data_IF_470782484022
#
_entry.id   IF_470782484022
#
_cell.length_a   1.000
_cell.length_b   1.000
_cell.length_c   1.000
_cell.angle_alpha   90.00
_cell.angle_beta   90.00
_cell.angle_gamma   90.00
#
_symmetry.space_group_name_H-M   'P 1'
#
loop_
_entity.id
_entity.type
_entity.pdbx_description
1 polymer ?
#
# COMPACT_ATOMS: atom_id res chain seq x y z
N UNK A 1 -54.71 -42.71 45.29
CA UNK A 1 -55.61 -43.47 43.82
C UNK A 1 -56.42 -42.13 43.41
N UNK A 2 -56.08 -41.25 42.57
CA UNK A 2 -56.82 -40.55 42.00
C UNK A 2 -55.85 -40.67 40.28
N UNK A 3 -57.36 -41.43 39.51
CA UNK A 3 -56.92 -41.26 38.44
C UNK A 3 -56.93 -39.92 37.48
N UNK A 4 -56.15 -39.67 36.62
CA UNK A 4 -56.32 -38.35 35.72
C UNK A 4 -56.60 -38.76 34.52
N UNK A 5 -57.25 -38.65 33.87
CA UNK A 5 -57.98 -38.82 32.49
C UNK A 5 -56.91 -37.93 31.43
N UNK A 6 -56.94 -38.51 30.32
CA UNK A 6 -56.02 -37.82 28.93
C UNK A 6 -57.43 -38.17 28.08
N UNK A 7 -57.19 -36.72 27.48
CA UNK A 7 -57.74 -36.31 26.70
C UNK A 7 -56.94 -35.91 25.58
N UNK A 8 -57.29 -36.56 24.31
CA UNK A 8 -56.85 -36.69 22.88
C UNK A 8 -57.48 -35.99 21.87
N UNK A 9 -57.08 -34.48 21.72
CA UNK A 9 -57.71 -33.63 20.91
C UNK A 9 -57.26 -34.01 18.96
N UNK A 10 -57.66 -34.65 18.83
CA UNK A 10 -57.73 -34.72 17.20
C UNK A 10 -57.71 -33.17 16.86
N UNK A 11 -56.37 -32.60 15.88
CA UNK A 11 -56.61 -31.43 14.64
C UNK A 11 -56.54 -31.92 13.29
N UNK A 12 -57.32 -31.54 12.92
CA UNK A 12 -57.72 -31.67 11.46
C UNK A 12 -56.81 -30.49 10.08
N UNK A 13 -56.31 -31.35 9.95
CA UNK A 13 -54.84 -30.41 9.08
C UNK A 13 -55.76 -30.00 7.59
N UNK A 14 -55.99 -28.29 7.19
CA UNK A 14 -56.45 -28.18 6.23
C UNK A 14 -55.39 -28.17 5.27
N UNK A 15 -55.43 -28.60 4.32
CA UNK A 15 -54.49 -28.19 3.24
C UNK A 15 -54.68 -27.12 2.47
N UNK A 16 -53.92 -25.68 2.51
CA UNK A 16 -54.34 -25.01 1.72
C UNK A 16 -53.50 -24.82 0.69
N UNK A 17 -53.50 -25.12 -0.51
CA UNK A 17 -52.97 -25.10 -1.89
C UNK A 17 -52.53 -23.71 -2.14
N UNK A 18 -51.42 -23.27 -2.11
CA UNK A 18 -50.62 -22.06 -2.62
C UNK A 18 -50.11 -22.24 -3.74
N UNK A 19 -50.57 -21.31 -4.52
CA UNK A 19 -50.29 -20.84 -5.84
C UNK A 19 -48.76 -20.84 -6.12
N UNK A 20 -47.94 -21.40 -7.44
CA UNK A 20 -46.63 -20.75 -7.30
C UNK A 20 -46.43 -19.32 -7.81
N UNK A 21 -45.68 -18.63 -6.76
CA UNK A 21 -45.63 -17.48 -6.82
C UNK A 21 -44.77 -17.17 -8.81
N UNK A 22 -44.76 -15.88 -9.42
CA UNK A 22 -44.36 -15.42 -10.69
C UNK A 22 -42.94 -15.67 -10.80
N UNK A 23 -42.42 -16.43 -11.79
CA UNK A 23 -40.44 -16.29 -11.63
C UNK A 23 -39.89 -15.15 -11.63
N UNK A 24 -39.38 -14.40 -10.87
CA UNK A 24 -38.51 -13.20 -11.10
C UNK A 24 -37.55 -13.55 -12.38
N UNK A 25 -37.70 -12.92 -13.75
CA UNK A 25 -36.77 -13.17 -14.55
C UNK A 25 -35.81 -11.96 -13.86
N UNK A 26 -34.38 -12.83 -13.52
CA UNK A 26 -33.24 -12.01 -13.77
C UNK A 26 -32.83 -11.25 -14.95
N UNK A 27 -33.20 -9.64 -14.61
CA UNK A 27 -32.25 -8.78 -15.51
C UNK A 27 -30.98 -9.54 -16.26
N UNK A 28 -30.94 -9.44 -17.31
CA UNK A 28 -29.16 -9.89 -17.69
C UNK A 28 -28.31 -8.69 -17.43
N UNK A 29 -27.17 -8.63 -16.70
CA UNK A 29 -26.38 -7.96 -16.74
C UNK A 29 -26.01 -6.60 -17.46
N UNK A 30 -25.95 -5.41 -17.11
CA UNK A 30 -26.02 -4.46 -18.20
C UNK A 30 -24.14 -5.29 -19.13
N UNK A 31 -24.16 -4.51 -20.21
CA UNK A 31 -23.55 -4.76 -20.65
C UNK A 31 -21.78 -4.21 -20.63
N UNK A 32 -20.99 -5.07 -20.58
CA UNK A 32 -19.59 -4.32 -20.26
C UNK A 32 -20.28 -2.98 -20.57
N UNK A 33 -19.34 -1.90 -20.38
CA UNK A 33 -18.77 -1.03 -20.77
C UNK A 33 -17.54 -0.59 -21.28
N UNK A 34 -17.56 -0.21 -23.18
CA UNK A 34 -16.41 -0.11 -23.68
C UNK A 34 -15.31 0.49 -22.98
N UNK A 35 -14.28 0.05 -22.59
CA UNK A 35 -13.35 1.06 -22.13
C UNK A 35 -12.51 2.56 -22.69
N UNK A 36 -13.44 2.85 -23.61
CA UNK A 36 -13.68 3.99 -24.71
C UNK A 36 -14.57 5.00 -24.42
N UNK A 37 -15.43 4.73 -23.64
CA UNK A 37 -16.52 5.41 -23.16
C UNK A 37 -16.70 6.60 -21.83
N UNK A 38 -15.28 5.67 -21.24
CA UNK A 38 -14.64 6.37 -19.79
C UNK A 38 -14.35 8.10 -19.91
N UNK A 39 -14.66 9.06 -19.01
CA UNK A 39 -13.93 10.49 -19.09
C UNK A 39 -12.83 9.87 -18.94
N UNK A 40 -11.76 11.22 -19.47
CA UNK A 40 -10.36 10.82 -19.45
C UNK A 40 -9.77 10.08 -19.30
N UNK A 41 -10.33 9.12 -20.28
CA UNK A 41 -9.25 7.67 -20.70
C UNK A 41 -8.12 7.59 -21.31
N UNK A 42 -7.15 6.72 -20.69
CA UNK A 42 -6.21 6.56 -21.30
C UNK A 42 -6.19 4.90 -22.08
N UNK A 43 -5.46 5.14 -23.19
CA UNK A 43 -5.06 4.19 -24.17
C UNK A 43 -4.43 2.70 -23.62
N UNK A 44 -5.00 1.86 -23.88
CA UNK A 44 -4.44 0.41 -23.13
C UNK A 44 -3.86 -0.62 -23.89
N UNK A 45 -2.91 -1.43 -24.11
CA UNK A 45 -2.54 -2.38 -24.07
C UNK A 45 -2.97 -3.72 -22.90
N UNK A 46 -3.66 -5.30 -23.70
CA UNK A 46 -3.62 -5.69 -22.93
C UNK A 46 -2.18 -6.49 -22.25
N UNK A 47 -1.98 -6.36 -20.81
CA UNK A 47 -0.86 -7.21 -20.26
C UNK A 47 -1.43 -8.44 -19.73
N UNK A 48 -0.39 -9.67 -20.22
CA UNK A 48 -0.57 -10.92 -19.53
C UNK A 48 -0.15 -10.64 -18.24
N UNK A 49 -0.46 -11.24 -17.58
CA UNK A 49 0.15 -11.38 -15.95
C UNK A 49 1.14 -12.33 -15.82
N UNK A 50 2.19 -12.53 -15.85
CA UNK A 50 3.07 -13.70 -15.15
C UNK A 50 3.56 -13.90 -13.88
N UNK A 51 3.71 -14.94 -13.29
CA UNK A 51 4.60 -14.93 -12.09
C UNK A 51 6.43 -14.67 -11.82
N UNK A 52 6.68 -13.41 -11.69
CA UNK A 52 7.55 -12.70 -11.00
C UNK A 52 8.69 -13.03 -9.69
N UNK A 53 9.16 -13.98 -9.81
CA UNK A 53 9.92 -14.81 -8.77
C UNK A 53 11.38 -14.93 -8.50
N UNK A 54 11.77 -13.61 -7.18
CA UNK A 54 12.72 -13.57 -6.93
C UNK A 54 13.47 -14.22 -5.61
N UNK A 55 14.41 -14.93 -5.50
CA UNK A 55 14.76 -16.12 -5.07
C UNK A 55 15.75 -16.04 -3.67
N UNK A 56 15.97 -16.08 -2.73
CA UNK A 56 17.39 -15.75 -2.15
C UNK A 56 18.44 -16.61 -2.92
N UNK A 57 18.24 -17.78 -3.48
CA UNK A 57 19.17 -18.69 -4.12
C UNK A 57 19.81 -18.46 -5.52
N UNK A 58 18.96 -17.55 -6.25
CA UNK A 58 19.50 -16.74 -7.41
C UNK A 58 19.80 -15.34 -7.06
N UNK A 59 20.18 -14.91 -6.13
CA UNK A 59 20.73 -13.59 -5.60
C UNK A 59 22.40 -13.47 -6.06
N UNK A 60 22.70 -12.48 -6.50
CA UNK A 60 24.46 -12.41 -6.84
C UNK A 60 25.27 -11.92 -5.67
N UNK A 61 26.31 -12.63 -5.28
CA UNK A 61 27.35 -11.91 -4.53
C UNK A 61 27.79 -10.63 -4.44
N UNK A 62 27.50 -9.88 -3.15
CA UNK A 62 27.96 -8.40 -2.72
C UNK A 62 28.87 -8.07 -3.66
N UNK A 63 28.85 -6.72 -4.90
CA UNK A 63 29.98 -6.33 -5.78
C UNK A 63 30.08 -7.44 -6.61
N UNK A 64 29.26 -8.11 -7.31
CA UNK A 64 29.03 -8.88 -8.23
C UNK A 64 28.96 -7.79 -9.31
N UNK A 65 28.04 -6.85 -9.56
CA UNK A 65 28.31 -5.40 -9.87
C UNK A 65 29.05 -4.39 -9.56
N UNK A 66 28.97 -3.12 -10.37
CA UNK A 66 29.26 -1.71 -9.94
C UNK A 66 27.90 -0.86 -9.08
N UNK A 67 27.48 -0.62 -8.60
CA UNK A 67 26.58 -0.20 -7.87
C UNK A 67 26.58 1.22 -9.25
N UNK A 68 25.27 1.10 -9.96
CA UNK A 68 24.92 2.28 -10.97
C UNK A 68 24.47 3.75 -9.82
N UNK A 69 24.46 4.99 -10.53
CA UNK A 69 23.96 6.55 -9.89
C UNK A 69 22.99 6.60 -11.20
N UNK A 70 21.69 6.07 -11.72
CA UNK A 70 21.29 6.24 -12.85
C UNK A 70 19.86 7.09 -12.13
N UNK A 71 19.48 8.06 -11.73
CA UNK A 71 18.41 8.92 -11.73
C UNK A 71 17.33 9.00 -13.00
N UNK A 72 15.96 8.66 -13.10
CA UNK A 72 15.11 8.90 -14.35
C UNK A 72 15.68 10.54 -14.73
N UNK A 73 15.51 10.18 -15.73
CA UNK A 73 15.14 11.31 -16.59
C UNK A 73 13.37 11.03 -16.72
N UNK A 74 13.07 12.28 -16.59
CA UNK A 74 11.36 12.34 -16.32
C UNK A 74 10.99 12.99 -17.50
N UNK A 75 10.19 12.71 -18.24
CA UNK A 75 9.68 13.26 -19.27
C UNK A 75 8.31 13.78 -19.32
N UNK A 76 7.67 14.37 -20.27
CA UNK A 76 6.53 14.87 -20.13
C UNK A 76 5.64 14.01 -20.73
N UNK A 77 4.15 13.78 -20.36
CA UNK A 77 3.05 12.71 -20.79
C UNK A 77 3.36 12.82 -22.23
N UNK A 78 3.37 11.86 -22.53
CA UNK A 78 2.77 11.45 -24.10
C UNK A 78 2.00 12.36 -24.60
N UNK A 79 1.65 12.99 -25.80
CA UNK A 79 0.60 13.09 -26.54
C UNK A 79 -0.51 12.14 -26.94
N UNK A 80 0.37 10.75 -26.91
CA UNK A 80 -0.72 9.66 -26.99
C UNK A 80 -0.29 8.36 -25.71
N UNK A 81 -0.72 8.67 -24.32
CA UNK A 81 0.14 7.46 -23.80
C UNK A 81 -0.67 6.39 -23.90
N UNK A 82 0.00 5.36 -23.48
CA UNK A 82 -0.38 3.93 -23.65
C UNK A 82 0.21 3.65 -22.31
N UNK A 83 -0.76 2.72 -21.36
CA UNK A 83 -0.85 1.69 -20.50
C UNK A 83 -0.83 0.40 -20.91
N UNK A 84 -0.98 -0.28 -19.78
CA UNK A 84 -0.40 -1.95 -19.60
C UNK A 84 -1.17 -2.42 -18.99
N UNK A 85 -1.93 -3.22 -19.05
CA UNK A 85 -3.11 -3.77 -17.62
C UNK A 85 -3.79 -4.76 -18.31
N UNK A 86 -3.75 -6.11 -17.28
CA UNK A 86 -5.19 -7.50 -17.32
C UNK A 86 -6.15 -6.67 -18.43
N UNK A 87 -6.00 -8.10 -19.19
CA UNK A 87 -7.59 -8.00 -19.98
C UNK A 87 -8.57 -8.00 -18.81
N UNK A 88 -9.63 -6.73 -19.77
CA UNK A 88 -10.82 -6.65 -18.58
C UNK A 88 -10.74 -5.43 -18.12
N UNK A 89 -9.70 -4.77 -18.09
CA UNK A 89 -9.08 -3.03 -16.91
C UNK A 89 -9.13 -2.53 -17.90
N UNK A 90 -9.73 -1.21 -17.23
CA UNK A 90 -9.40 0.03 -17.89
C UNK A 90 -9.09 1.16 -17.25
N UNK A 91 -8.20 2.42 -17.73
CA UNK A 91 -8.01 3.19 -16.89
C UNK A 91 -8.03 4.75 -17.57
N UNK A 92 -8.46 5.28 -16.14
CA UNK A 92 -8.70 6.97 -16.58
C UNK A 92 -8.07 7.62 -15.81
N UNK A 93 -7.64 8.59 -16.19
CA UNK A 93 -6.84 9.94 -15.46
C UNK A 93 -8.17 10.24 -14.58
N UNK A 94 -7.95 10.26 -13.27
CA UNK A 94 -9.42 10.28 -12.05
C UNK A 94 -8.99 11.97 -11.62
N UNK A 95 -7.55 12.26 -11.65
CA UNK A 95 -6.85 13.63 -11.29
C UNK A 95 -5.79 14.28 -11.89
N UNK A 96 -5.72 15.37 -12.52
CA UNK A 96 -4.57 15.98 -12.90
C UNK A 96 -4.05 17.42 -12.28
N UNK A 97 -3.21 17.70 -12.77
CA UNK A 97 -2.57 19.27 -12.29
C UNK A 97 -2.15 19.14 -10.92
N UNK A 98 -1.86 18.17 -10.35
CA UNK A 98 -1.58 18.25 -8.94
C UNK A 98 0.15 17.98 -8.55
N UNK A 99 0.14 18.99 -7.56
CA UNK A 99 1.72 19.04 -7.03
C UNK A 99 2.34 18.12 -6.72
N UNK A 100 2.92 16.95 -7.32
CA UNK A 100 3.79 15.56 -6.51
C UNK A 100 3.14 14.93 -5.83
N UNK A 101 1.19 14.24 -6.16
CA UNK A 101 0.34 13.97 -5.52
C UNK A 101 1.61 12.48 -4.93
N UNK A 102 1.05 11.97 -3.48
CA UNK A 102 1.72 11.19 -3.25
C UNK A 102 0.94 9.95 -2.21
N UNK A 103 0.38 10.25 -1.10
CA UNK A 103 0.10 9.35 -0.13
C UNK A 103 -1.84 9.56 -0.63
N UNK A 104 -2.42 8.44 -0.62
CA UNK A 104 -4.08 8.67 -0.44
C UNK A 104 -4.68 8.24 0.79
N UNK A 105 -5.79 8.56 1.28
CA UNK A 105 -6.32 8.27 2.27
C UNK A 105 -7.63 8.13 1.91
N UNK A 106 -8.96 6.98 2.71
CA UNK A 106 -10.23 7.41 1.92
C UNK A 106 -10.74 7.92 3.60
N UNK A 107 -11.02 9.37 3.49
CA UNK A 107 -12.61 9.35 4.43
C UNK A 107 -13.74 8.90 4.90
N UNK A 108 -13.93 9.30 5.88
CA UNK A 108 -14.67 8.49 6.60
C UNK A 108 -16.50 8.45 5.77
N UNK A 109 -16.49 10.37 5.06
CA UNK A 109 -17.46 10.63 4.19
C UNK A 109 -17.36 9.65 3.07
N UNK A 110 -16.39 8.81 2.82
CA UNK A 110 -15.99 8.48 1.16
C UNK A 110 -14.85 9.75 0.46
N UNK A 111 -14.66 10.84 0.52
CA UNK A 111 -14.07 11.37 0.25
C UNK A 111 -12.03 11.03 -0.15
N UNK A 112 -11.70 11.39 -1.24
CA UNK A 112 -10.33 11.15 -1.24
C UNK A 112 -9.16 12.04 -0.69
N UNK A 113 -8.80 11.91 0.62
CA UNK A 113 -7.66 12.57 0.88
C UNK A 113 -6.00 12.56 0.13
N UNK A 114 -5.57 13.48 -0.64
CA UNK A 114 -4.42 13.37 -1.12
C UNK A 114 -3.28 13.93 -0.20
N UNK A 115 -2.20 13.44 0.27
CA UNK A 115 -1.00 13.95 0.65
C UNK A 115 -0.17 14.61 -0.53
N UNK A 116 -0.07 15.92 -0.80
CA UNK A 116 0.72 16.70 -1.67
C UNK A 116 2.10 17.13 -0.69
N UNK A 117 2.93 16.11 -0.38
CA UNK A 117 3.79 16.04 0.86
C UNK A 117 5.11 17.04 0.21
N UNK A 118 5.51 17.67 -0.39
CA UNK A 118 6.30 18.41 -1.03
C UNK A 118 5.90 20.00 -0.92
N UNK A 119 4.80 20.07 -0.92
CA UNK A 119 4.03 21.40 -0.47
C UNK A 119 3.13 21.63 0.64
N UNK A 120 3.49 20.48 1.87
CA UNK A 120 2.89 20.12 3.01
C UNK A 120 1.58 20.69 3.18
N UNK A 121 0.77 20.23 2.16
CA UNK A 121 -0.59 20.47 1.95
C UNK A 121 -1.01 19.01 1.81
N UNK A 122 -2.96 18.73 2.11
CA UNK A 122 -3.75 17.86 1.77
C UNK A 122 -4.91 18.43 1.40
N UNK A 123 -5.22 17.77 0.17
CA UNK A 123 -6.11 18.14 -0.93
C UNK A 123 -7.45 16.92 -0.29
N UNK A 124 -8.61 17.51 -0.21
CA UNK A 124 -9.86 16.77 -0.55
C UNK A 124 -10.39 16.53 -1.44
N UNK A 125 -10.30 15.78 -2.82
CA UNK A 125 -10.91 14.94 -3.59
C UNK A 125 -11.67 14.38 -3.59
N UNK A 126 -13.00 14.47 -4.95
CA UNK A 126 -14.34 13.95 -4.57
C UNK A 126 -14.53 13.91 -6.05
N UNK A 127 -15.16 12.72 -6.87
CA UNK A 127 -15.95 12.20 -7.37
C UNK A 127 -17.48 12.55 -7.69
N UNK A 128 -18.13 13.76 -7.56
CA UNK A 128 -18.75 13.90 -7.43
C UNK A 128 -20.07 13.46 -7.52
N UNK A 129 -20.57 13.67 -9.21
CA UNK A 129 -21.27 12.25 -9.98
C UNK A 129 -21.05 11.24 -10.19
N UNK A 130 -20.01 10.48 -10.11
CA UNK A 130 -19.64 8.81 -10.27
C UNK A 130 -19.04 8.54 -11.48
N UNK A 131 -18.73 9.72 -12.29
CA UNK A 131 -18.58 9.27 -13.47
C UNK A 131 -16.94 8.56 -13.69
N UNK A 132 -15.78 8.88 -12.39
CA UNK A 132 -14.48 7.75 -12.26
C UNK A 132 -13.94 9.37 -12.31
N UNK A 133 -14.14 10.81 -12.19
CA UNK A 133 -13.20 11.99 -12.17
C UNK A 133 -13.68 12.73 -11.35
N UNK A 134 -11.89 13.15 -10.56
CA UNK A 134 -12.71 13.87 -9.60
C UNK A 134 -12.81 15.45 -9.70
N UNK A 135 -14.12 16.16 -10.16
CA UNK A 135 -14.38 17.50 -9.95
C UNK A 135 -13.90 18.13 -9.09
N UNK A 136 -14.44 17.98 -7.34
CA UNK A 136 -14.24 18.68 -6.82
C UNK A 136 -12.70 18.52 -5.88
N UNK A 137 -12.09 19.88 -5.82
CA UNK A 137 -10.36 19.48 -5.20
C UNK A 137 -10.77 20.80 -4.42
N UNK A 138 -10.31 20.67 -2.65
CA UNK A 138 -10.45 21.61 -1.80
C UNK A 138 -9.34 21.56 -1.42
N UNK A 139 -8.38 22.11 -0.42
CA UNK A 139 -7.46 22.29 0.54
C UNK A 139 -8.15 21.52 1.84
N UNK A 140 -7.53 20.77 2.32
CA UNK A 140 -8.02 19.94 3.64
C UNK A 140 -7.01 20.73 4.80
N UNK A 141 -5.70 20.62 4.20
CA UNK A 141 -4.74 20.76 4.97
C UNK A 141 -3.38 21.42 4.84
N UNK A 142 -2.87 22.42 5.55
CA UNK A 142 -1.32 23.29 5.01
C UNK A 142 -0.42 22.67 6.04
N UNK A 143 0.98 23.72 5.49
CA UNK A 143 1.76 23.38 6.70
C UNK A 143 0.91 24.60 8.06
N UNK A 144 0.34 25.47 7.64
CA UNK A 144 -0.37 26.41 8.87
C UNK A 144 -1.25 25.32 9.70
N UNK A 145 -1.48 24.25 9.74
CA UNK A 145 -2.17 23.41 10.30
C UNK A 145 -0.62 22.10 11.23
N UNK A 146 0.73 22.52 10.77
CA UNK A 146 1.52 22.21 11.23
C UNK A 146 2.20 20.77 10.46
N UNK A 147 1.43 20.69 9.36
CA UNK A 147 2.12 19.92 8.42
C UNK A 147 3.83 20.13 7.89
N UNK A 148 4.54 19.30 8.22
CA UNK A 148 5.65 19.36 7.54
C UNK A 148 6.20 17.81 6.79
N UNK A 149 6.01 17.70 5.23
CA UNK A 149 6.22 16.78 4.55
C UNK A 149 5.43 15.42 4.73
N UNK A 150 3.99 15.73 5.24
CA UNK A 150 3.00 15.04 5.47
C UNK A 150 3.06 14.02 4.57
N UNK A 151 2.76 12.48 4.97
CA UNK A 151 2.60 11.53 4.15
C UNK A 151 1.06 10.54 4.63
N UNK A 152 1.77 9.37 5.23
CA UNK A 152 0.49 8.60 6.02
C UNK A 152 -0.56 9.35 6.67
N UNK A 153 -1.44 8.67 6.33
CA UNK A 153 -3.57 9.61 7.16
C UNK A 153 -3.82 8.08 7.93
N UNK A 154 -4.79 8.52 9.00
CA UNK A 154 -5.36 7.35 9.60
C UNK A 154 -6.54 8.11 9.81
N UNK A 155 -7.85 7.57 9.97
CA UNK A 155 -8.70 8.17 10.92
C UNK A 155 -9.14 7.02 12.47
N UNK A 156 -8.94 7.44 13.55
CA UNK A 156 -9.66 6.35 14.69
C UNK A 156 -9.93 7.01 15.85
N UNK A 157 -10.82 6.45 16.53
CA UNK A 157 -11.56 7.38 17.45
C UNK A 157 -11.74 8.77 17.75
N UNK A 158 -12.66 9.24 16.36
CA UNK A 158 -13.38 10.55 16.17
C UNK A 158 -11.97 11.10 15.93
N UNK A 159 -10.79 10.98 15.31
CA UNK A 159 -9.92 12.06 15.37
C UNK A 159 -8.95 11.76 13.70
N UNK A 160 -8.82 12.47 12.78
CA UNK A 160 -7.74 12.42 11.97
C UNK A 160 -6.09 12.61 12.61
N UNK A 161 -5.43 11.57 12.00
CA UNK A 161 -3.91 11.72 12.44
C UNK A 161 -3.49 11.28 10.78
N UNK A 162 -1.88 12.10 10.93
CA UNK A 162 -1.27 12.22 10.31
C UNK A 162 -0.03 12.31 10.34
N UNK A 163 0.67 11.70 9.79
CA UNK A 163 2.77 11.40 9.95
C UNK A 163 2.88 12.23 9.30
N UNK A 164 3.93 13.26 9.62
CA UNK A 164 5.13 14.23 9.13
C UNK A 164 6.22 13.77 9.56
N UNK A 165 7.04 14.56 9.13
CA UNK A 165 8.53 13.58 9.06
C UNK A 165 9.06 13.55 10.59
N UNK A 166 8.44 14.57 11.35
CA UNK A 166 9.29 15.07 12.44
C UNK A 166 8.29 14.24 13.99
N UNK A 167 6.71 14.39 13.33
CA UNK A 167 5.94 13.68 14.21
C UNK A 167 4.99 13.19 13.94
N UNK A 168 3.66 12.55 14.61
CA UNK A 168 2.03 12.29 14.38
C UNK A 168 1.45 13.04 14.95
N UNK A 169 0.71 13.80 14.34
CA UNK A 169 -0.29 14.95 14.58
C UNK A 169 -1.47 14.17 14.52
N UNK A 170 -2.52 14.50 15.55
CA UNK A 170 -3.89 14.06 16.12
C UNK A 170 -4.78 15.76 15.96
N UNK A 171 -5.50 15.18 15.13
CA UNK A 171 -6.76 16.52 15.04
C UNK A 171 -8.41 16.11 15.15
N UNK A 172 -8.73 16.77 15.70
CA UNK A 172 -10.37 16.51 15.99
C UNK A 172 -10.94 16.12 14.62
N UNK A 173 -11.57 15.33 14.22
CA UNK A 173 -12.49 15.25 12.98
C UNK A 173 -13.85 15.04 13.15
N UNK A 174 -14.60 15.22 12.43
CA UNK A 174 -15.90 14.90 12.47
C UNK A 174 -16.47 14.47 10.86
N UNK A 175 -17.13 13.59 10.39
CA UNK A 175 -17.54 13.05 8.97
C UNK A 175 -17.76 14.27 8.36
N UNK A 176 -17.25 14.41 7.45
CA UNK A 176 -18.15 15.22 6.28
C UNK A 176 -16.93 17.02 6.86
N UNK A 177 -16.04 17.11 7.55
CA UNK A 177 -15.52 17.81 7.51
C UNK A 177 -14.30 18.17 6.52
N UNK A 178 -14.57 19.62 5.94
CA UNK A 178 -13.84 19.85 4.60
C UNK A 178 -12.56 20.73 4.59
N UNK A 179 -12.22 20.72 5.84
CA UNK A 179 -10.81 21.38 6.66
C UNK A 179 -10.79 21.30 7.97
N UNK A 180 -9.30 21.06 7.88
CA UNK A 180 -8.88 21.01 10.09
C UNK A 180 -8.76 22.21 10.12
N UNK A 181 -8.61 22.05 11.08
CA UNK A 181 -8.98 23.53 12.58
C UNK A 181 -7.47 23.39 13.24
N UNK A 182 -6.57 24.47 13.31
CA UNK A 182 -5.82 24.73 14.41
C UNK A 182 -4.32 23.51 13.83
N UNK A 183 -3.47 23.45 15.01
CA UNK A 183 -2.03 22.82 14.47
C UNK A 183 -2.30 21.63 15.13
N UNK A 184 -3.53 20.93 15.46
CA UNK A 184 -3.91 19.60 16.28
C UNK A 184 -2.59 19.60 17.39
N UNK A 185 -2.49 17.82 18.04
CA UNK A 185 -1.78 17.71 19.25
C UNK A 185 -0.98 16.23 18.73
N UNK A 186 0.56 16.74 18.66
CA UNK A 186 1.89 15.96 18.46
C UNK A 186 1.39 14.59 19.64
N UNK A 187 1.19 13.21 19.30
CA UNK A 187 1.64 11.98 19.86
C UNK A 187 2.70 11.27 20.06
N UNK A 188 3.05 11.89 18.96
CA UNK A 188 4.41 10.80 18.87
C UNK A 188 5.38 11.74 18.35
N UNK A 189 6.66 12.05 19.27
CA UNK A 189 7.56 12.62 18.06
C UNK A 189 8.60 11.14 17.56
N UNK A 190 8.93 12.12 16.26
CA UNK A 190 9.98 11.02 15.54
C UNK A 190 11.07 11.74 14.90
N UNK A 191 12.38 10.84 14.80
CA UNK A 191 13.58 11.30 14.58
C UNK A 191 14.13 12.25 13.60
N UNK A 192 13.09 12.85 12.79
CA UNK A 192 13.07 13.92 11.94
C UNK A 192 13.49 13.15 10.71
N UNK A 193 13.96 13.78 9.42
CA UNK A 193 14.89 13.21 8.09
C UNK A 193 16.07 12.58 8.38
N UNK A 194 15.77 10.82 7.60
CA UNK A 194 16.81 10.37 7.56
C UNK A 194 17.78 10.24 6.27
N UNK A 195 17.98 9.07 5.91
CA UNK A 195 19.19 8.88 4.62
C UNK A 195 18.01 9.31 3.38
N UNK A 196 18.56 10.27 2.52
CA UNK A 196 18.21 10.64 1.33
C UNK A 196 16.55 10.83 1.42
N UNK A 197 15.68 10.21 0.93
CA UNK A 197 14.67 10.12 0.82
C UNK A 197 13.84 8.88 1.85
N UNK A 198 14.26 9.03 3.07
CA UNK A 198 13.54 8.55 4.28
C UNK A 198 13.34 9.27 5.34
N UNK A 199 12.37 10.12 4.74
CA UNK A 199 11.46 11.45 5.34
C UNK A 199 10.24 10.79 5.50
N UNK A 200 9.70 9.81 4.92
CA UNK A 200 8.40 9.38 4.69
C UNK A 200 7.71 8.79 6.01
N UNK A 201 6.65 9.00 6.73
CA UNK A 201 6.12 8.36 7.98
C UNK A 201 4.96 8.01 7.42
N UNK A 202 4.50 6.63 7.66
CA UNK A 202 3.23 6.03 7.46
C UNK A 202 2.43 5.75 8.46
N UNK A 203 1.71 6.41 8.76
CA UNK A 203 0.53 6.09 9.86
C UNK A 203 -0.90 5.61 9.28
N UNK A 204 -1.30 4.37 9.96
CA UNK A 204 -2.15 3.12 9.62
C UNK A 204 -2.55 3.02 10.80
N UNK A 205 -4.25 3.14 11.25
CA UNK A 205 -5.18 2.57 12.26
C UNK A 205 -5.46 0.74 11.89
N UNK A 206 -4.94 0.30 13.07
CA UNK A 206 -5.43 -0.93 13.13
C UNK A 206 -6.87 -1.36 12.96
N UNK A 207 -7.20 -2.94 12.16
CA UNK A 207 -9.04 -2.44 12.03
C UNK A 207 -9.31 -2.49 13.31
N UNK A 208 -9.58 -2.71 14.38
CA UNK A 208 -10.38 -2.62 15.74
C UNK A 208 -10.23 -0.95 15.94
N UNK A 209 -9.22 -0.12 15.20
CA UNK A 209 -8.90 1.26 15.88
C UNK A 209 -8.04 2.02 17.35
N UNK A 210 -8.31 0.61 17.86
CA UNK A 210 -7.31 0.90 19.08
C UNK A 210 -5.98 1.11 18.80
N UNK A 211 -4.75 1.11 17.65
CA UNK A 211 -3.73 1.23 17.69
C UNK A 211 -3.66 1.70 16.34
N UNK A 212 -2.48 2.86 16.01
CA UNK A 212 -1.94 3.35 15.26
C UNK A 212 -0.87 2.76 15.08
N UNK A 213 0.00 2.37 13.91
CA UNK A 213 0.85 1.63 13.11
C UNK A 213 1.63 2.67 12.57
N UNK A 214 2.73 3.01 12.98
CA UNK A 214 3.54 4.29 12.48
C UNK A 214 5.44 3.56 11.78
N UNK A 215 5.59 3.91 10.40
CA UNK A 215 6.84 3.33 9.95
C UNK A 215 7.89 4.64 10.17
N UNK A 216 9.08 4.40 10.46
CA UNK A 216 10.24 5.12 10.49
C UNK A 216 11.21 4.74 10.01
N UNK A 217 11.89 4.78 8.36
CA UNK A 217 13.31 4.69 7.85
C UNK A 217 14.31 5.08 8.57
N UNK A 218 15.61 4.13 8.17
CA UNK A 218 16.89 4.72 8.97
C UNK A 218 16.96 6.19 8.70
N UNK A 219 18.28 6.26 9.05
CA UNK A 219 19.13 7.44 9.01
C UNK A 219 19.98 7.53 8.26
N UNK A 220 20.81 6.25 8.27
CA UNK A 220 22.38 5.78 7.05
C UNK A 220 21.79 4.73 6.38
N UNK A 221 22.44 4.53 5.28
CA UNK A 221 22.38 3.34 4.05
C UNK A 221 22.72 2.06 4.57
N UNK A 222 23.48 1.77 6.28
CA UNK A 222 23.53 0.60 6.52
C UNK A 222 24.82 0.87 8.37
N UNK A 223 24.44 1.41 8.89
CA UNK A 223 25.28 2.41 9.92
C UNK A 223 24.04 1.24 11.15
N UNK A 224 24.05 0.81 12.65
CA UNK A 224 23.55 0.64 13.36
C UNK A 224 22.91 1.93 14.02
N UNK A 225 21.50 2.26 14.40
CA UNK A 225 21.21 2.84 14.67
C UNK A 225 20.27 2.52 15.92
N UNK A 226 19.96 4.03 16.67
CA UNK A 226 18.77 3.52 17.84
C UNK A 226 17.10 3.65 16.95
N UNK A 227 16.51 2.37 17.95
CA UNK A 227 14.79 3.08 18.00
C UNK A 227 14.30 4.06 18.15
N UNK A 228 13.54 4.93 17.35
CA UNK A 228 12.48 3.84 16.46
C UNK A 228 13.03 4.22 14.74
N UNK A 229 14.10 4.68 15.00
CA UNK A 229 14.48 3.92 13.29
C UNK A 229 14.75 2.68 12.91
N UNK A 230 14.84 2.27 11.54
CA UNK A 230 14.36 1.08 10.80
C UNK A 230 13.93 0.34 11.29
N UNK A 231 12.44 0.67 11.70
CA UNK A 231 11.07 0.37 12.64
C UNK A 231 10.03 0.22 11.76
N UNK A 232 9.02 -0.16 12.62
CA UNK A 232 7.62 -0.40 12.77
C UNK A 232 7.47 -0.62 14.09
N UNK A 233 6.82 0.81 14.62
CA UNK A 233 5.99 0.57 15.94
C UNK A 233 4.79 1.03 16.30
N UNK A 234 3.52 0.84 17.32
CA UNK A 234 2.53 1.28 17.63
C UNK A 234 2.23 1.71 18.71
N UNK A 235 1.34 2.33 18.57
CA UNK A 235 0.86 3.99 19.98
C UNK A 235 -0.43 3.48 19.84
N UNK A 236 -1.28 3.59 21.18
CA UNK A 236 -2.91 4.09 21.60
C UNK A 236 -3.25 5.83 20.62
N UNK A 237 -4.33 5.68 20.21
CA UNK A 237 -4.43 6.80 19.25
C UNK A 237 -4.45 8.42 20.02
N UNK A 238 -3.79 8.25 21.88
CA UNK A 238 -3.67 9.44 22.87
C UNK A 238 -1.98 9.44 22.48
N UNK A 239 -1.35 8.65 21.79
CA UNK A 239 -0.17 8.89 21.84
C UNK A 239 0.48 7.72 22.93
N UNK A 240 -0.30 7.34 24.18
CA UNK A 240 0.44 6.18 24.93
C UNK A 240 1.19 4.93 24.37
N UNK A 241 1.35 3.72 25.14
CA UNK A 241 2.02 2.91 25.12
C UNK A 241 2.74 2.38 23.95
N UNK A 242 3.71 3.05 23.18
CA UNK A 242 4.67 3.03 22.32
C UNK A 242 5.42 1.62 22.78
N UNK A 243 5.04 0.75 21.53
CA UNK A 243 5.44 -0.54 21.45
C UNK A 243 6.19 -1.05 20.01
N UNK A 244 7.67 -0.96 20.06
CA UNK A 244 8.18 -1.84 18.68
C UNK A 244 7.65 -2.91 17.87
N UNK A 245 7.18 -3.50 16.54
CA UNK A 245 6.75 -4.66 16.70
C UNK A 245 7.31 -5.15 15.45
N UNK A 246 8.54 -4.37 15.16
CA UNK A 246 9.47 -4.98 13.74
C UNK A 246 10.12 -4.13 13.83
N UNK A 247 11.60 -4.35 14.05
CA UNK A 247 12.99 -3.79 13.43
C UNK A 247 13.97 -4.45 12.46
N UNK A 248 14.86 -3.85 12.54
CA UNK A 248 15.65 -3.92 10.70
C UNK A 248 15.28 -3.83 9.93
N UNK A 249 14.24 -3.01 9.46
CA UNK A 249 13.09 -2.41 8.15
C UNK A 249 13.72 -1.01 7.61
N UNK A 250 15.29 -1.64 6.90
CA UNK A 250 15.85 -0.02 6.00
C UNK A 250 15.00 0.82 6.42
N UNK A 251 13.85 0.62 5.07
CA UNK A 251 13.06 1.90 5.01
C UNK A 251 11.88 1.50 5.04
N UNK A 252 10.81 0.78 6.02
CA UNK A 252 9.24 0.80 5.75
C UNK A 252 8.75 1.80 5.50
N UNK A 253 8.07 1.97 4.40
CA UNK A 253 7.19 2.68 3.80
C UNK A 253 5.86 2.42 3.65
N UNK A 254 5.10 1.64 2.56
CA UNK A 254 3.69 1.11 2.57
C UNK A 254 3.53 0.16 3.75
N UNK A 255 2.23 0.64 4.02
CA UNK A 255 1.84 -0.21 5.41
C UNK A 255 0.27 -0.50 5.16
N UNK A 256 -0.26 -1.80 5.08
CA UNK A 256 -1.62 -2.34 5.45
C UNK A 256 -2.13 -3.19 6.31
N UNK A 257 -3.19 -3.35 6.35
CA UNK A 257 -3.76 -4.97 7.14
C UNK A 257 -4.41 -5.53 6.37
N UNK A 258 -3.57 -6.96 6.12
CA UNK A 258 -4.34 -7.69 5.38
C UNK A 258 -6.04 -8.16 5.78
N UNK A 259 -7.30 -7.95 4.62
CA UNK A 259 -8.53 -7.55 5.20
C UNK A 259 -9.02 -8.98 5.55
N UNK A 260 -8.34 -10.64 5.71
CA UNK A 260 -9.67 -11.29 6.07
C UNK A 260 -8.76 -11.88 7.47
N UNK A 261 -7.33 -11.33 7.65
CA UNK A 261 -6.29 -11.89 8.92
C UNK A 261 -5.78 -11.21 9.79
N UNK A 262 -6.30 -9.47 9.83
CA UNK A 262 -6.07 -8.66 10.63
C UNK A 262 -4.41 -8.24 10.32
N UNK A 263 -3.56 -9.34 9.72
CA UNK A 263 -2.41 -9.13 9.62
C UNK A 263 -1.53 -7.84 9.31
N UNK A 264 -0.77 -7.19 9.59
CA UNK A 264 0.04 -5.88 9.37
C UNK A 264 0.89 -6.78 8.63
N UNK A 265 1.33 -5.70 7.01
CA UNK A 265 2.47 -5.91 6.10
C UNK A 265 3.33 -4.66 5.67
N UNK A 266 4.37 -4.51 5.34
CA UNK A 266 4.88 -3.11 5.03
C UNK A 266 5.92 -3.29 3.93
N UNK A 267 5.76 -2.95 2.47
CA UNK A 267 6.83 -2.66 2.07
C UNK A 267 8.17 -2.11 3.03
N UNK A 268 9.37 -2.56 2.35
CA UNK A 268 10.45 -1.74 2.64
C UNK A 268 11.53 -1.88 1.36
N UNK A 269 12.14 -0.58 1.17
CA UNK A 269 13.34 -0.80 0.22
C UNK A 269 15.03 -1.06 1.12
N UNK A 270 15.39 -1.68 1.20
CA UNK A 270 16.78 -2.39 0.72
C UNK A 270 17.88 -1.52 1.04
N UNK A 271 18.69 -2.00 1.71
CA UNK A 271 20.66 -1.34 1.26
C UNK A 271 20.62 -1.05 -0.11
N UNK A 272 21.67 -0.22 -0.44
CA UNK A 272 22.25 0.77 -1.63
C UNK A 272 23.54 -0.04 -1.72
N UNK A 273 24.36 0.27 -3.13
CA UNK A 273 25.62 -0.31 -2.78
C UNK A 273 26.18 -1.52 -2.54
N UNK A 274 25.61 -2.46 -3.02
CA UNK A 274 26.02 -4.02 -2.71
C UNK A 274 26.03 -4.04 -4.31
N UNK A 275 25.46 -3.78 -5.18
CA UNK A 275 25.67 -3.87 -6.98
C UNK A 275 24.03 -3.53 -7.16
N UNK A 276 23.87 -3.70 -8.71
CA UNK A 276 23.02 -3.60 -9.15
C UNK A 276 21.51 -4.88 -8.89
N UNK A 277 22.21 -5.97 -8.79
CA UNK A 277 21.32 -7.15 -7.97
C UNK A 277 21.08 -7.25 -6.94
N UNK A 278 21.54 -6.31 -5.72
CA UNK A 278 21.51 -6.29 -4.42
C UNK A 278 21.35 -5.26 -3.92
N UNK A 279 20.54 -4.91 -2.80
CA UNK A 279 19.30 -5.96 -2.24
C UNK A 279 18.36 -5.94 -2.66
N UNK A 280 17.45 -6.91 -3.49
CA UNK A 280 15.58 -6.87 -3.16
C UNK A 280 14.93 -6.16 -1.94
N UNK A 281 14.08 -5.12 -2.84
CA UNK A 281 13.16 -4.68 -1.98
C UNK A 281 11.90 -5.36 -1.45
N UNK A 282 11.07 -5.54 -0.68
CA UNK A 282 10.28 -6.73 -0.57
C UNK A 282 9.05 -6.11 0.58
N UNK A 283 8.15 -7.14 -0.08
CA UNK A 283 6.64 -6.80 1.18
C UNK A 283 6.54 -7.97 2.09
N UNK A 284 6.48 -7.46 3.09
CA UNK A 284 6.23 -8.74 4.66
C UNK A 284 5.48 -8.51 5.68
N UNK A 285 5.14 -9.79 6.17
CA UNK A 285 4.23 -9.52 7.10
C UNK A 285 5.05 -8.82 8.65
N UNK A 286 4.64 -8.10 9.46
CA UNK A 286 5.26 -7.09 10.77
C UNK A 286 4.64 -7.57 11.81
N UNK A 287 5.50 -7.90 12.85
CA UNK A 287 5.05 -8.09 14.52
C UNK A 287 5.59 -8.39 15.60
N UNK A 288 5.20 -9.14 16.61
CA UNK A 288 6.25 -10.21 16.99
C UNK A 288 6.18 -11.68 17.02
N UNK A 289 7.32 -12.24 17.43
CA UNK A 289 7.70 -13.60 17.66
C UNK A 289 6.84 -14.01 18.43
N UNK A 290 6.78 -15.85 18.52
CA UNK A 290 6.65 -16.23 19.37
C UNK A 290 6.34 -16.09 20.99
N UNK A 291 8.09 -15.58 21.30
CA UNK A 291 8.58 -14.91 22.11
C UNK A 291 8.09 -13.29 23.20
N UNK A 292 7.01 -13.26 21.79
CA UNK A 292 6.95 -11.63 22.28
C UNK A 292 7.71 -10.66 22.24
N UNK A 293 8.80 -11.07 21.33
CA UNK A 293 10.19 -9.83 21.28
C UNK A 293 9.46 -9.15 19.37
N UNK A 294 9.81 -7.98 19.19
CA UNK A 294 9.53 -7.70 17.99
C UNK A 294 10.29 -8.32 17.12
N UNK A 295 9.91 -8.73 15.53
CA UNK A 295 10.30 -9.67 14.83
C UNK A 295 11.93 -8.51 13.88
N UNK A 296 13.06 -9.46 13.74
CA UNK A 296 13.65 -8.68 12.90
C UNK A 296 14.05 -9.16 11.66
N UNK A 297 14.43 -7.93 10.76
CA UNK A 297 14.05 -8.09 9.62
C UNK A 297 15.98 -7.68 9.26
N UNK A 298 17.07 -7.86 9.57
CA UNK A 298 18.36 -7.95 9.06
C UNK A 298 19.25 -6.66 9.70
N UNK A 299 18.18 -5.79 8.69
CA UNK A 299 19.26 -4.37 8.68
C UNK A 299 20.05 -3.97 9.91
N UNK A 300 21.14 -3.63 10.32
CA UNK A 300 21.87 -3.42 8.81
C UNK A 300 23.06 -4.81 9.37
N UNK A 301 22.74 -5.67 10.15
CA UNK A 301 23.78 -6.34 9.98
C UNK A 301 23.80 -7.96 9.10
N UNK A 302 22.66 -8.40 8.92
CA UNK A 302 22.15 -8.94 7.83
C UNK A 302 20.89 -8.93 6.27
N UNK A 303 21.02 -9.14 5.61
CA UNK A 303 20.21 -9.09 4.78
C UNK A 303 19.22 -10.29 3.81
N UNK A 304 17.56 -10.23 4.41
CA UNK A 304 16.95 -11.44 3.93
C UNK A 304 17.14 -12.10 4.79
N UNK A 305 18.00 -13.03 5.37
CA UNK A 305 18.37 -14.35 5.86
C UNK A 305 19.23 -14.46 6.74
N UNK A 306 19.50 -15.19 8.21
CA UNK A 306 20.60 -15.28 9.26
C UNK A 306 22.01 -15.39 8.28
N UNK A 307 21.90 -16.14 6.76
CA UNK A 307 23.15 -16.19 6.49
C UNK A 307 24.04 -15.44 5.62
N UNK A 308 23.21 -14.26 4.93
CA UNK A 308 23.60 -12.89 4.32
C UNK A 308 24.03 -11.92 4.85
N UNK A 309 25.30 -12.03 5.32
CA UNK A 309 25.85 -11.53 6.83
C UNK A 309 26.54 -9.71 5.58
N UNK A 310 26.09 -8.75 6.17
CA UNK A 310 26.47 -7.52 5.58
C UNK A 310 27.85 -7.48 5.39
N UNK A 311 28.56 -6.96 4.23
CA UNK A 311 29.84 -6.67 4.71
C UNK A 311 30.58 -6.00 5.16
N UNK A 312 29.66 -5.05 5.20
CA UNK A 312 30.44 -3.97 6.18
C UNK A 312 30.29 -3.84 7.20
N UNK A 313 29.60 -5.15 7.95
CA UNK A 313 28.73 -5.27 9.27
C UNK A 313 29.57 -6.40 9.58
N UNK A 314 30.81 -6.53 9.32
CA UNK A 314 31.77 -8.11 9.73
C UNK A 314 32.93 -7.33 10.72
N UNK A 315 32.96 -8.21 11.66
CA UNK A 315 34.36 -8.15 12.57
C UNK A 315 35.04 -9.61 12.21
N UNK A 316 36.00 -9.71 12.08
CA UNK A 316 36.73 -11.21 12.01
C UNK A 316 35.86 -11.92 11.02
N UNK A 317 35.14 -11.55 10.03
CA UNK A 317 34.77 -12.21 9.19
C UNK A 317 32.97 -12.50 9.53
N UNK A 318 32.55 -12.79 11.18
CA UNK A 318 31.53 -12.39 11.68
C UNK A 318 30.69 -11.44 11.54
N UNK A 319 29.23 -11.44 12.01
CA UNK A 319 28.24 -10.22 12.47
C UNK A 319 28.75 -9.63 13.39
N UNK A 320 28.85 -8.32 13.26
CA UNK A 320 28.95 -7.36 14.82
C UNK A 320 27.98 -7.43 15.74
N UNK A 321 26.65 -8.30 15.24
CA UNK A 321 25.65 -8.70 16.09
C UNK A 321 25.29 -10.38 15.53
N UNK A 322 26.40 -11.18 15.98
CA UNK A 322 25.35 -12.53 15.88
C UNK A 322 24.54 -13.25 16.49
N UNK A 323 23.90 -12.50 17.59
CA UNK A 323 22.47 -13.00 18.20
C UNK A 323 21.97 -11.68 17.37
N UNK A 324 21.66 -10.87 16.68
CA UNK A 324 20.64 -10.49 15.89
C UNK A 324 20.39 -10.95 14.46
N UNK A 325 21.99 -11.56 13.83
CA UNK A 325 22.15 -11.99 12.66
C UNK A 325 20.98 -13.13 12.40
N UNK A 326 21.34 -13.72 14.09
CA UNK A 326 20.74 -15.80 14.21
C UNK A 326 19.28 -15.44 13.99
N UNK A 327 18.33 -13.98 14.33
CA UNK A 327 16.84 -13.70 14.56
C UNK A 327 16.30 -13.29 13.25
N UNK A 328 17.24 -13.25 12.27
CA UNK A 328 16.73 -12.60 10.47
C UNK A 328 15.40 -13.30 10.40
N UNK A 329 14.20 -12.38 9.97
CA UNK A 329 13.17 -13.33 9.37
C UNK A 329 13.20 -13.11 8.12
N UNK A 330 13.05 -13.80 7.18
CA UNK A 330 12.91 -14.49 5.95
C UNK A 330 11.61 -13.18 5.38
N UNK A 331 11.55 -12.50 4.70
CA UNK A 331 10.33 -11.24 4.04
C UNK A 331 9.48 -12.82 3.02
N UNK A 332 8.72 -12.01 3.10
CA UNK A 332 7.52 -12.69 1.96
C UNK A 332 7.68 -12.69 0.89
N UNK A 333 7.94 -11.91 -0.11
CA UNK A 333 7.69 -11.62 -1.10
C UNK A 333 9.10 -10.41 -1.51
N UNK A 334 9.96 -11.45 -2.00
CA UNK A 334 11.11 -10.12 -2.93
C UNK A 334 10.74 -9.48 -3.93
N UNK A 335 11.04 -8.43 -4.34
CA UNK A 335 10.93 -7.84 -5.17
C UNK A 335 12.53 -7.85 -6.19
N UNK A 336 12.27 -7.22 -7.80
CA UNK A 336 13.82 -6.89 -8.22
C UNK A 336 14.28 -5.71 -7.19
N UNK A 337 15.60 -5.77 -7.02
CA UNK A 337 17.02 -5.00 -6.14
C UNK A 337 16.13 -3.58 -7.08
N UNK A 338 16.02 -2.49 -5.59
CA UNK A 338 15.94 -1.02 -6.11
C UNK A 338 14.86 -0.70 -7.09
N UNK A 339 13.88 -1.37 -6.70
CA UNK A 339 12.36 -1.34 -7.01
C UNK A 339 11.86 0.03 -6.86
N UNK A 340 11.78 0.66 -5.84
CA UNK A 340 11.52 1.31 -4.76
C UNK A 340 10.09 1.38 -4.39
N UNK A 341 9.76 0.20 -3.63
CA UNK A 341 8.38 -0.83 -3.02
C UNK A 341 7.87 0.71 -2.51
N UNK A 342 6.68 0.98 -2.79
CA UNK A 342 6.20 2.98 -1.92
C UNK A 342 4.46 1.98 -0.88
N UNK A 343 3.58 2.64 -1.55
CA UNK A 343 2.20 2.22 -1.66
C UNK A 343 2.01 0.76 -1.26
N UNK A 344 1.08 0.68 -0.81
CA UNK A 344 0.48 -0.84 -0.54
C UNK A 344 -0.76 -0.40 -0.13
N UNK A 345 -2.14 -1.50 -1.19
CA UNK A 345 -3.00 -1.86 -0.36
C UNK A 345 -3.63 -3.23 -0.72
N UNK A 346 -4.73 -3.40 -0.05
CA UNK A 346 -5.03 -5.05 0.18
C UNK A 346 -6.17 -4.74 -0.99
N UNK A 347 -7.02 -5.69 -2.07
CA UNK A 347 -8.06 -5.94 -2.66
C UNK A 347 -8.85 -6.25 -1.18
N UNK A 348 -10.31 -6.21 -1.02
CA UNK A 348 -11.19 -6.75 -0.56
C UNK A 348 -11.17 -7.96 -0.42
N UNK A 349 -11.17 -8.99 0.39
CA UNK A 349 -12.14 -10.47 0.61
C UNK A 349 -13.17 -10.30 0.29
N UNK A 350 -13.86 -10.84 -0.83
CA UNK A 350 -15.85 -11.47 -0.69
C UNK A 350 -16.66 -9.86 -1.33
N UNK A 351 -15.42 -8.88 -1.96
CA UNK A 351 -16.13 -7.76 -2.62
C UNK A 351 -17.03 -7.84 -3.49
N UNK A 352 -18.66 -7.98 -2.89
CA UNK A 352 -19.70 -7.74 -3.62
C UNK A 352 -19.96 -5.97 -3.76
N UNK A 353 -20.51 -5.47 -4.69
CA UNK A 353 -20.94 -4.21 -4.39
C UNK A 353 -22.18 -3.94 -4.30
N UNK A 354 -22.60 -3.08 -3.25
CA UNK A 354 -23.47 -2.27 -3.50
C UNK A 354 -23.81 -1.59 -4.99
N UNK A 355 -24.71 -1.26 -5.59
CA UNK A 355 -24.68 -0.79 -7.07
C UNK A 355 -24.49 -1.81 -8.10
N UNK A 356 -24.20 -3.10 -8.23
CA UNK A 356 -24.27 -3.63 -9.47
C UNK A 356 -22.76 -3.54 -10.78
N UNK A 357 -21.64 -2.57 -9.80
CA UNK A 357 -20.89 -2.53 -10.73
C UNK A 357 -19.39 -3.40 -11.12
N UNK A 358 -18.55 -3.90 -11.79
CA UNK A 358 -18.16 -5.02 -11.39
C UNK A 358 -16.79 -4.82 -10.34
N UNK A 359 -16.56 -5.44 -9.48
CA UNK A 359 -15.77 -5.58 -8.84
C UNK A 359 -13.92 -6.06 -9.76
N UNK A 360 -13.05 -6.02 -9.10
CA UNK A 360 -12.21 -6.77 -9.76
C UNK A 360 -12.15 -8.60 -9.08
N UNK A 361 -11.33 -9.23 -10.77
CA UNK A 361 -11.44 -10.61 -11.12
C UNK A 361 -11.57 -11.44 -9.43
N UNK A 362 -11.94 -12.49 -9.17
CA UNK A 362 -11.79 -13.11 -7.89
C UNK A 362 -10.02 -13.19 -7.47
N UNK A 363 -9.04 -14.11 -8.14
CA UNK A 363 -8.00 -13.99 -7.95
C UNK A 363 -7.44 -13.03 -7.98
N UNK A 364 -7.87 -11.43 -7.32
CA UNK A 364 -7.34 -10.17 -6.87
C UNK A 364 -7.73 -10.11 -5.51
N UNK A 365 -8.73 -11.03 -5.46
CA UNK A 365 -9.73 -10.55 -3.62
C UNK A 365 -8.21 -11.08 -2.76
N UNK A 366 -8.04 -10.13 -1.91
CA UNK A 366 -7.01 -10.66 -0.07
C UNK A 366 -5.55 -10.31 -0.91
N UNK A 367 -5.45 -10.07 -2.43
CA UNK A 367 -3.94 -9.65 -2.85
C UNK A 367 -3.74 -8.52 -2.75
N UNK A 368 -2.57 -8.05 -2.62
CA UNK A 368 -1.59 -6.51 -2.66
C UNK A 368 -1.29 -6.21 -3.91
N UNK A 369 -1.84 -4.69 -4.10
CA UNK A 369 -1.17 -4.03 -4.62
C UNK A 369 -0.17 -3.16 -4.45
N UNK A 370 1.11 -2.88 -5.02
CA UNK A 370 2.15 -2.61 -4.92
C UNK A 370 2.88 -1.41 -5.42
N UNK A 371 2.85 0.19 -5.63
CA UNK A 371 3.27 0.81 -6.29
C UNK A 371 4.88 0.76 -6.13
N UNK A 372 5.80 0.61 -7.05
CA UNK A 372 6.77 0.82 -7.67
C UNK A 372 7.76 2.29 -8.43
N UNK A 373 8.12 2.82 -7.15
CA UNK A 373 8.06 4.40 -7.84
C UNK A 373 9.62 4.37 -8.74
N UNK A 374 10.22 3.18 -8.90
CA UNK A 374 11.14 2.98 -10.11
C UNK A 374 12.64 3.26 -9.61
N UNK A 375 13.75 3.34 -10.19
CA UNK A 375 14.93 2.81 -9.32
C UNK A 375 15.96 4.44 -9.83
N UNK A 376 16.81 4.27 -9.15
CA UNK A 376 17.59 5.56 -8.83
C UNK A 376 19.14 5.41 -9.21
N UNK A 377 19.35 3.93 -8.85
CA UNK A 377 21.14 3.60 -8.30
C UNK A 377 20.83 2.17 -9.26
N UNK A 378 20.44 1.66 -9.93
CA UNK A 378 20.56 0.79 -11.34
C UNK A 378 21.12 0.92 -12.16
N UNK A 379 21.81 -0.04 -13.27
CA UNK A 379 21.95 0.72 -15.10
C UNK A 379 21.44 0.19 -15.74
N UNK A 380 20.71 -0.84 -15.37
CA UNK A 380 18.65 -0.88 -16.27
C UNK A 380 18.18 -0.61 -15.64
N UNK A 381 17.23 0.75 -15.70
CA UNK A 381 16.36 0.80 -14.92
C UNK A 381 14.74 0.01 -14.34
N UNK A 382 14.24 -0.38 -13.29
CA UNK A 382 13.26 -0.74 -12.92
C UNK A 382 12.53 -0.52 -12.35
N UNK A 383 11.11 -1.22 -12.11
CA UNK A 383 10.03 -0.70 -11.13
C UNK A 383 9.20 0.49 -12.09
N UNK A 384 8.77 1.83 -11.79
CA UNK A 384 7.93 2.06 -12.31
C UNK A 384 6.42 1.82 -13.03
N UNK A 385 6.04 1.20 -12.11
CA UNK A 385 4.93 0.64 -12.35
C UNK A 385 3.89 0.51 -10.86
N UNK A 386 2.46 -0.72 -11.05
CA UNK A 386 2.08 -0.99 -9.67
C UNK A 386 1.93 -2.36 -9.64
N UNK A 387 2.70 -3.32 -9.17
CA UNK A 387 2.62 -4.79 -9.12
C UNK A 387 1.49 -4.86 -7.80
N UNK A 388 0.90 -6.88 -8.44
CA UNK A 388 0.40 -7.41 -7.68
C UNK A 388 0.79 -8.45 -6.75
N UNK A 389 0.96 -8.27 -5.67
CA UNK A 389 1.15 -9.83 -5.19
C UNK A 389 0.38 -10.60 -4.70
N UNK A 390 0.11 -12.08 -4.94
CA UNK A 390 -0.87 -12.78 -4.55
C UNK A 390 -1.36 -13.32 -3.53
N UNK A 391 -2.22 -13.36 -2.48
CA UNK A 391 -2.03 -13.86 -1.29
C UNK A 391 -3.04 -15.51 -1.43
N UNK A 392 -3.17 -16.24 -0.65
CA UNK A 392 -4.07 -17.99 -0.84
C UNK A 392 -3.84 -18.33 0.86
N UNK A 393 -5.12 -18.28 1.61
CA UNK A 393 -5.07 -18.28 2.81
C UNK A 393 -4.81 -17.70 3.85
N UNK A 394 -4.67 -16.22 3.41
CA UNK A 394 -4.48 -14.73 4.11
C UNK A 394 -2.81 -14.79 4.20
N UNK A 395 -2.04 -15.68 3.30
CA UNK A 395 -0.39 -15.41 3.30
C UNK A 395 -0.20 -15.29 1.65
N UNK A 396 1.03 -14.60 1.77
CA UNK A 396 1.84 -14.12 0.46
C UNK A 396 2.21 -15.64 -0.21
N UNK A 397 2.07 -15.88 -1.52
CA UNK A 397 2.34 -17.00 -2.23
C UNK A 397 3.43 -17.03 -2.95
N UNK A 398 4.99 -15.75 -2.13
CA UNK A 398 6.14 -15.46 -2.54
C UNK A 398 6.46 -15.82 -4.07
N UNK A 399 5.39 -14.75 -5.00
CA UNK A 399 6.04 -13.93 -5.87
C UNK A 399 4.90 -12.86 -6.33
N UNK A 400 5.17 -12.10 -7.05
CA UNK A 400 4.46 -10.70 -7.69
C UNK A 400 4.20 -11.09 -9.32
N UNK A 401 3.10 -10.09 -9.45
CA UNK A 401 2.78 -9.78 -10.85
C UNK A 401 2.62 -8.57 -11.49
N UNK A 402 3.32 -7.89 -12.83
CA UNK A 402 3.01 -6.97 -13.36
C UNK A 402 1.43 -7.10 -13.30
N UNK A 403 0.95 -5.87 -12.86
CA UNK A 403 -0.31 -4.95 -12.99
C UNK A 403 -0.78 -4.17 -14.07
N UNK A 404 -0.36 -2.85 -13.68
CA UNK A 404 -0.19 -1.68 -14.37
C UNK A 404 1.43 -1.08 -14.73
N UNK A 405 1.44 -0.97 -16.03
CA UNK A 405 3.09 -0.88 -16.31
C UNK A 405 2.78 0.46 -17.58
N UNK A 406 3.89 0.54 -18.57
CA UNK A 406 3.70 1.59 -19.40
C UNK A 406 4.18 3.20 -18.93
N UNK A 407 4.93 3.21 -18.12
CA UNK A 407 5.84 4.29 -17.58
C UNK A 407 7.10 4.38 -18.04
N UNK A 408 7.74 3.56 -17.55
CA UNK A 408 9.33 3.35 -18.26
C UNK A 408 9.24 3.49 -19.90
N UNK A 409 10.21 4.12 -20.12
CA UNK A 409 10.02 4.28 -22.25
C UNK A 409 11.33 3.53 -22.46
N UNK A 410 12.54 4.02 -21.47
CA UNK A 410 13.71 3.05 -21.98
C UNK A 410 14.74 2.91 -20.43
N UNK A 411 14.57 1.71 -20.38
CA UNK A 411 15.50 1.46 -19.03
C UNK A 411 16.96 1.43 -19.30
N UNK A 412 17.35 1.56 -20.25
CA UNK A 412 18.97 1.92 -20.46
C UNK A 412 19.23 3.23 -19.60
N UNK A 413 17.91 4.25 -19.72
CA UNK A 413 18.66 5.82 -19.25
C UNK A 413 18.73 6.10 -17.74
N UNK A 414 17.78 5.54 -16.86
CA UNK A 414 16.31 5.28 -17.23
C UNK A 414 15.63 6.17 -17.62
N UNK A 415 14.75 6.19 -18.78
CA UNK A 415 13.78 7.31 -18.90
C UNK A 415 11.96 7.05 -18.50
N UNK A 416 11.50 7.79 -18.00
CA UNK A 416 10.11 7.64 -17.84
C UNK A 416 9.48 8.80 -17.73
N UNK A 417 7.80 8.73 -18.19
CA UNK A 417 7.05 9.65 -17.72
C UNK A 417 5.72 9.33 -16.98
N UNK A 418 6.33 8.87 -15.94
CA UNK A 418 5.60 7.96 -14.52
C UNK A 418 5.87 7.66 -13.63
N UNK A 419 5.63 8.16 -12.33
CA UNK A 419 6.82 7.69 -11.30
C UNK A 419 5.13 7.15 -10.01
N UNK A 420 4.89 5.56 -10.13
CA UNK A 420 3.78 5.57 -8.92
C UNK A 420 3.75 5.54 -7.73
N UNK A 421 3.19 6.24 -6.74
CA UNK A 421 4.00 6.03 -5.38
C UNK A 421 2.91 5.69 -4.59
N UNK A 422 1.34 5.88 -4.57
CA UNK A 422 0.35 5.43 -3.33
C UNK A 422 -0.44 4.78 -4.23
N UNK A 423 -0.97 3.65 -3.55
CA UNK A 423 -2.18 3.17 -4.21
C UNK A 423 -3.56 2.85 -3.12
N UNK A 424 -4.70 2.97 -3.46
CA UNK A 424 -5.89 2.73 -2.80
C UNK A 424 -7.06 2.33 -3.31
N UNK A 425 -7.39 1.26 -2.80
CA UNK A 425 -8.73 0.51 -2.75
C UNK A 425 -10.16 1.22 -2.89
N UNK A 426 -10.33 1.80 -3.38
CA UNK A 426 -11.89 2.23 -2.74
C UNK A 426 -13.13 1.54 -2.70
N UNK A 427 -13.87 1.74 -2.27
CA UNK A 427 -15.14 1.19 -1.65
C UNK A 427 -15.60 0.72 -3.30
N UNK A 428 -15.84 1.51 -4.09
CA UNK A 428 -16.50 1.11 -5.58
C UNK A 428 -15.45 -0.32 -6.20
N UNK A 429 -14.64 -0.82 -5.70
CA UNK A 429 -13.82 -1.92 -6.03
C UNK A 429 -12.85 -1.30 -6.95
N UNK A 430 -12.46 0.13 -7.20
CA UNK A 430 -11.34 0.53 -8.45
C UNK A 430 -10.67 0.86 -7.41
N UNK A 431 -9.18 0.46 -8.10
CA UNK A 431 -7.86 1.17 -7.64
C UNK A 431 -7.62 2.28 -8.33
N UNK A 432 -7.20 3.74 -6.91
CA UNK A 432 -6.50 4.92 -7.17
C UNK A 432 -5.14 4.49 -7.32
N UNK A 433 -4.12 5.13 -8.17
CA UNK A 433 -2.39 5.13 -8.43
C UNK A 433 -2.10 6.73 -8.60
N UNK A 434 -1.45 6.89 -7.78
CA UNK A 434 -0.82 8.24 -7.86
C UNK A 434 0.45 7.97 -8.82
N UNK A 435 0.95 8.97 -9.13
CA UNK A 435 1.97 9.19 -10.05
C UNK A 435 2.37 10.52 -9.89
N UNK A 436 3.79 10.96 -9.27
CA UNK A 436 4.26 12.11 -8.55
C UNK A 436 5.06 12.85 -9.66
N UNK A 437 5.40 12.24 -10.87
CA UNK A 437 6.38 12.73 -11.84
C UNK A 437 5.33 14.17 -13.13
N UNK A 438 4.51 13.74 -13.02
CA UNK A 438 3.60 14.71 -13.95
C UNK A 438 2.43 14.73 -13.34
N UNK A 439 2.03 14.30 -11.94
CA UNK A 439 0.99 15.51 -10.88
C UNK A 439 -0.38 14.86 -11.60
N UNK A 440 -0.30 13.30 -11.92
CA UNK A 440 -1.71 12.65 -11.80
C UNK A 440 -1.83 11.28 -10.80
N UNK A 441 -3.50 11.26 -10.70
CA UNK A 441 -4.07 9.75 -10.30
C UNK A 441 -4.68 9.11 -11.19
N UNK A 442 -4.09 7.98 -11.65
CA UNK A 442 -5.20 7.42 -12.45
C UNK A 442 -5.91 6.23 -11.07
N UNK A 443 -7.46 5.74 -12.24
CA UNK A 443 -8.36 4.85 -11.66
C UNK A 443 -7.92 3.77 -12.56
N UNK A 444 -8.19 2.64 -11.79
CA UNK A 444 -8.08 1.36 -12.77
C UNK A 444 -9.30 0.93 -12.29
N UNK A 445 -9.78 0.16 -13.35
CA UNK A 445 -11.63 -0.01 -13.03
C UNK A 445 -11.26 -1.62 -13.82
N UNK A 446 -12.42 -2.43 -13.43
CA UNK A 446 -12.48 -3.65 -14.33
C UNK A 446 -13.93 -3.63 -15.11
N UNK A 447 -14.06 -3.40 -16.00
CA UNK A 447 -15.09 -3.36 -16.99
C UNK A 447 -15.66 -4.77 -17.91
N UNK A 448 -14.68 -5.85 -17.43
CA UNK A 448 -15.63 -7.38 -17.92
C UNK A 448 -14.33 -8.07 -19.13
#
# INVERSE_FOLDING_TARGET
>A
MRLLLLSVFLAACSATSSAPAPAVTAAAPPAAADSTDLPNAVATETLTPTPIRVTVDDLPEPYASESARKGPDVVDVPASPVLRVPAGFAVQVWADGLDSPRWLALAPDGSVLLAASRENTILRLQDADGDGVAEARETFATAANGLDLPMGMAFADGAFFVGNTGDVRRYPYAPGQGRLEGTGTVVAELPGRGYNQHWTRNVVASPDGDSLYVTVGSETNVDPEELPRASVFRITPDGAGRQTVSFGLRNPVGLAFHPATGTPYTTVNERDLLGDGLVPDYLTSIGLDADGEPRFYGWPYTYLTPDNLDPRRLDGGRSERPDLAARTVTPDVLFESHSAALGLDFYPTGATRAGGAATFPARYHGGAFVAFRGSWNRDEGTGYKVAFAPFEDGRAVGHYEDFLTGFLVDPSGPTTWGRPVGVLVLPDGSLLVTEEANGRIYRVSYVG
#
